data_IF_650949567239
#
_entry.id   IF_650949567239
#
_cell.length_a   1.000
_cell.length_b   1.000
_cell.length_c   1.000
_cell.angle_alpha   90.00
_cell.angle_beta   90.00
_cell.angle_gamma   90.00
#
_symmetry.space_group_name_H-M   'P 1'
#
loop_
_entity.id
_entity.type
_entity.pdbx_description
1 polymer ?
#
# COMPACT_ATOMS: atom_id res chain seq x y z
N UNK A 1 -10.57 -36.95 -6.45
CA UNK A 1 -11.30 -35.76 -6.85
C UNK A 1 -13.06 -35.73 -5.95
N UNK A 2 -13.31 -36.99 -5.40
CA UNK A 2 -14.64 -37.05 -4.81
C UNK A 2 -14.86 -36.19 -3.60
N UNK A 3 -13.72 -35.88 -2.88
CA UNK A 3 -14.09 -35.57 -0.90
C UNK A 3 -13.83 -34.18 -1.38
N UNK A 4 -13.39 -33.20 -2.61
CA UNK A 4 -13.07 -31.80 -2.33
C UNK A 4 -14.78 -31.13 -2.83
N UNK A 5 -15.57 -31.81 -3.49
CA UNK A 5 -16.93 -31.54 -4.09
C UNK A 5 -17.69 -31.48 -2.94
N UNK A 6 -17.77 -32.12 -1.69
CA UNK A 6 -18.48 -32.58 -0.83
C UNK A 6 -18.47 -31.37 0.37
N UNK A 7 -17.38 -30.98 0.70
CA UNK A 7 -16.56 -29.38 1.34
C UNK A 7 -17.58 -28.03 1.49
N UNK A 8 -17.78 -27.72 -0.14
CA UNK A 8 -18.31 -26.40 -0.24
C UNK A 8 -19.89 -26.84 -1.60
N UNK A 9 -20.21 -27.72 -1.46
CA UNK A 9 -21.56 -28.26 -2.37
C UNK A 9 -22.56 -27.07 -1.70
N UNK A 10 -22.92 -26.11 -2.25
CA UNK A 10 -24.65 -25.51 -2.50
C UNK A 10 -25.32 -26.76 -3.01
N UNK A 11 -26.04 -26.93 -2.15
CA UNK A 11 -27.35 -27.62 -3.11
C UNK A 11 -28.25 -26.87 -4.25
N UNK A 12 -28.22 -28.22 -5.32
CA UNK A 12 -28.93 -27.62 -6.65
C UNK A 12 -30.06 -26.78 -5.96
N UNK A 13 -30.59 -27.00 -5.00
CA UNK A 13 -32.25 -26.32 -4.56
C UNK A 13 -31.47 -25.35 -4.22
N UNK A 14 -30.32 -24.84 -2.88
CA UNK A 14 -29.79 -23.39 -2.87
C UNK A 14 -29.42 -22.89 -3.42
N UNK A 15 -28.81 -23.37 -4.36
CA UNK A 15 -28.02 -22.31 -6.11
C UNK A 15 -29.11 -22.08 -6.48
N UNK A 16 -30.49 -22.63 -6.79
CA UNK A 16 -31.67 -22.44 -7.31
C UNK A 16 -32.06 -21.24 -6.94
N UNK A 17 -32.17 -21.02 -5.09
CA UNK A 17 -32.98 -20.25 -4.25
C UNK A 17 -31.83 -19.13 -4.70
N UNK A 18 -30.53 -18.88 -4.72
CA UNK A 18 -29.38 -18.05 -4.90
C UNK A 18 -29.94 -16.80 -6.32
N UNK A 19 -30.11 -17.67 -6.92
CA UNK A 19 -30.28 -17.17 -8.68
C UNK A 19 -31.70 -16.56 -8.91
N UNK A 20 -32.57 -17.06 -7.81
CA UNK A 20 -33.97 -16.40 -7.89
C UNK A 20 -33.77 -15.11 -7.52
N UNK A 21 -33.57 -15.39 -6.24
CA UNK A 21 -33.07 -14.06 -5.39
C UNK A 21 -32.08 -13.11 -6.07
N UNK A 22 -31.58 -13.35 -6.89
CA UNK A 22 -31.00 -12.44 -7.56
C UNK A 22 -31.66 -11.84 -9.08
N UNK A 23 -32.38 -13.00 -9.41
CA UNK A 23 -33.00 -12.25 -10.62
C UNK A 23 -34.34 -11.69 -9.98
N UNK A 24 -35.18 -11.66 -8.86
CA UNK A 24 -35.72 -10.82 -8.25
C UNK A 24 -35.58 -9.44 -7.66
N UNK A 25 -33.58 -8.93 -7.56
CA UNK A 25 -33.11 -8.03 -7.15
C UNK A 25 -33.10 -7.18 -8.29
N UNK A 26 -32.93 -7.77 -9.95
CA UNK A 26 -32.54 -7.12 -11.00
C UNK A 26 -33.21 -6.93 -12.29
N UNK A 27 -34.69 -5.92 -11.86
CA UNK A 27 -35.28 -5.52 -12.36
C UNK A 27 -34.38 -4.28 -12.75
N UNK A 28 -33.51 -3.60 -13.62
CA UNK A 28 -32.82 -2.35 -13.75
C UNK A 28 -34.06 -1.73 -13.73
N UNK A 29 -34.06 -0.38 -13.08
CA UNK A 29 -35.21 0.69 -13.09
C UNK A 29 -34.50 1.50 -14.18
N UNK A 30 -35.97 1.59 -14.96
CA UNK A 30 -35.38 2.27 -16.59
C UNK A 30 -34.42 3.48 -16.16
N UNK A 31 -33.14 3.05 -16.98
CA UNK A 31 -32.40 4.31 -16.69
C UNK A 31 -32.81 5.64 -18.01
N UNK A 32 -33.15 6.49 -16.75
CA UNK A 32 -33.79 7.61 -17.48
C UNK A 32 -32.00 7.96 -17.90
N UNK A 33 -32.09 8.21 -19.61
CA UNK A 33 -31.16 8.75 -20.06
C UNK A 33 -31.24 10.06 -19.88
N UNK A 34 -30.16 10.31 -18.50
CA UNK A 34 -29.83 12.24 -18.54
C UNK A 34 -28.70 12.29 -19.09
N UNK A 35 -29.19 12.45 -20.55
CA UNK A 35 -28.46 13.38 -21.41
C UNK A 35 -27.61 14.88 -21.67
N UNK A 36 -28.15 15.33 -20.45
CA UNK A 36 -27.74 16.19 -20.02
C UNK A 36 -25.93 16.55 -19.83
N UNK A 37 -25.40 16.68 -20.60
CA UNK A 37 -23.90 16.87 -21.05
C UNK A 37 -23.67 17.77 -19.93
N UNK A 38 -23.09 17.53 -18.85
CA UNK A 38 -22.49 17.71 -17.84
C UNK A 38 -21.83 18.41 -17.45
N UNK A 39 -21.39 19.71 -17.80
CA UNK A 39 -20.34 20.81 -18.07
C UNK A 39 -19.49 20.38 -16.88
N UNK A 40 -18.08 19.54 -16.87
CA UNK A 40 -17.30 19.82 -15.80
C UNK A 40 -17.02 21.32 -15.75
N UNK A 41 -16.63 21.82 -14.57
CA UNK A 41 -16.10 22.76 -14.14
C UNK A 41 -14.66 22.81 -14.56
N UNK A 42 -14.45 24.19 -15.04
CA UNK A 42 -12.48 24.33 -15.67
C UNK A 42 -11.74 23.88 -14.58
N UNK A 43 -12.39 24.22 -12.92
CA UNK A 43 -11.21 24.29 -11.96
C UNK A 43 -10.96 22.62 -11.62
N UNK A 44 -12.04 22.14 -12.34
CA UNK A 44 -11.98 20.41 -11.68
C UNK A 44 -11.04 19.76 -12.97
N UNK A 45 -10.63 19.90 -13.73
CA UNK A 45 -10.19 19.94 -14.97
C UNK A 45 -7.88 20.17 -14.47
N UNK A 46 -8.04 20.94 -13.47
CA UNK A 46 -6.57 21.91 -13.31
C UNK A 46 -6.47 20.92 -11.83
N UNK A 47 -5.20 20.49 -11.74
CA UNK A 47 -4.63 20.32 -10.65
C UNK A 47 -4.61 21.23 -9.46
N UNK A 48 -3.39 22.39 -10.36
CA UNK A 48 -3.40 23.91 -9.07
C UNK A 48 -4.50 24.52 -8.79
N UNK A 49 -5.77 24.18 -9.48
CA UNK A 49 -6.82 25.09 -8.48
C UNK A 49 -7.20 23.99 -7.87
N UNK A 50 -7.41 23.03 -7.20
CA UNK A 50 -7.87 22.24 -6.55
C UNK A 50 -7.62 23.15 -5.26
N UNK A 51 -8.34 22.86 -4.13
CA UNK A 51 -8.12 23.76 -2.85
C UNK A 51 -6.56 23.20 -1.76
N UNK A 52 -6.75 21.74 -1.88
CA UNK A 52 -5.06 21.27 -1.30
C UNK A 52 -4.15 21.57 -2.05
N UNK A 53 -3.76 21.76 -3.50
CA UNK A 53 -2.76 22.79 -3.92
C UNK A 53 -2.76 24.04 -3.69
N UNK A 54 -3.56 24.96 -3.42
CA UNK A 54 -3.54 26.22 -3.17
C UNK A 54 -2.45 26.05 -1.70
N UNK A 55 -3.30 25.40 -0.64
CA UNK A 55 -2.62 25.05 0.67
C UNK A 55 -0.81 24.82 0.59
N UNK A 56 -0.43 23.90 -0.48
CA UNK A 56 0.71 24.01 -0.87
C UNK A 56 1.85 24.96 -1.39
N UNK A 57 0.39 25.60 -2.07
CA UNK A 57 1.40 27.36 -2.92
C UNK A 57 1.54 27.92 -1.26
N UNK A 58 0.49 28.16 -0.91
CA UNK A 58 0.80 28.84 0.43
C UNK A 58 1.97 28.25 1.42
N UNK A 59 2.03 27.26 2.09
CA UNK A 59 3.11 26.34 2.68
C UNK A 59 4.36 26.86 1.94
N UNK A 60 4.42 26.53 0.50
CA UNK A 60 5.75 26.86 0.03
C UNK A 60 6.10 28.23 -0.26
N UNK A 61 5.33 29.59 -0.52
CA UNK A 61 5.79 30.62 -0.29
C UNK A 61 6.10 31.27 1.35
N UNK A 62 5.76 30.55 2.33
CA UNK A 62 5.92 30.83 3.68
C UNK A 62 7.28 30.30 3.82
N UNK A 63 7.73 28.80 3.40
CA UNK A 63 8.94 28.40 3.37
C UNK A 63 9.86 29.09 2.57
N UNK A 64 9.95 29.29 1.63
CA UNK A 64 10.90 30.44 0.98
C UNK A 64 11.20 31.22 1.63
N UNK A 65 10.17 32.59 2.24
CA UNK A 65 10.48 33.48 3.02
C UNK A 65 11.14 33.35 4.18
N UNK A 66 10.60 31.92 5.05
CA UNK A 66 11.79 31.59 6.17
C UNK A 66 13.19 31.04 5.80
N UNK A 67 13.55 31.11 4.42
CA UNK A 67 14.66 30.47 3.96
C UNK A 67 14.50 28.96 4.02
N UNK A 68 13.40 28.02 4.69
CA UNK A 68 13.04 26.33 4.45
C UNK A 68 12.70 25.82 2.93
N UNK A 69 12.49 26.51 2.08
CA UNK A 69 11.77 25.83 0.98
C UNK A 69 12.63 24.35 0.68
N UNK A 70 14.06 23.84 0.69
CA UNK A 70 14.46 22.89 0.43
C UNK A 70 14.55 21.85 1.24
N UNK A 71 13.44 21.92 2.71
CA UNK A 71 13.66 20.86 3.89
C UNK A 71 12.92 19.53 3.33
N UNK A 72 12.15 19.94 2.83
CA UNK A 72 11.17 18.33 2.00
C UNK A 72 11.51 18.27 0.38
N UNK A 73 11.35 17.28 -0.02
CA UNK A 73 12.10 16.20 -1.57
C UNK A 73 13.54 16.83 -1.94
N UNK A 74 14.48 17.16 -0.89
CA UNK A 74 15.76 17.42 -0.98
C UNK A 74 16.47 16.01 -2.27
N UNK A 75 17.48 16.16 -2.66
CA UNK A 75 17.54 15.01 -3.97
C UNK A 75 18.97 14.74 -2.72
N UNK A 76 19.08 13.27 -2.53
CA UNK A 76 19.78 12.99 -1.71
C UNK A 76 20.79 11.76 -2.89
N UNK A 77 21.67 12.43 -2.96
CA UNK A 77 22.89 11.32 -3.75
C UNK A 77 23.77 10.34 -3.20
N UNK A 78 23.83 9.49 -3.95
CA UNK A 78 24.28 7.86 -3.31
C UNK A 78 24.03 7.08 -2.87
N UNK A 79 24.55 6.36 -1.87
CA UNK A 79 23.56 4.91 -1.42
C UNK A 79 23.05 5.39 -0.22
N UNK A 80 21.34 5.20 -0.24
CA UNK A 80 21.11 5.21 1.20
C UNK A 80 21.30 4.63 2.62
N UNK A 81 22.86 5.36 3.46
CA UNK A 81 22.94 5.05 4.23
C UNK A 81 23.16 6.07 5.62
N UNK A 82 24.11 6.12 6.23
CA UNK A 82 24.48 7.17 7.44
C UNK A 82 25.11 8.48 7.04
N UNK A 83 25.62 8.52 5.39
CA UNK A 83 25.86 9.15 5.56
C UNK A 83 25.17 9.63 3.50
N UNK A 84 25.07 11.18 3.16
CA UNK A 84 24.87 11.37 2.27
C UNK A 84 25.40 12.37 1.54
N UNK A 85 25.26 12.87 0.06
CA UNK A 85 25.75 14.04 -0.68
C UNK A 85 23.52 14.79 -0.87
N UNK A 86 23.79 16.24 -0.33
CA UNK A 86 22.87 17.05 -0.90
C UNK A 86 23.57 18.32 -1.10
N UNK A 87 23.07 18.54 -2.80
CA UNK A 87 23.56 19.81 -3.78
C UNK A 87 25.29 19.78 -3.55
N UNK A 88 25.81 18.47 -3.54
CA UNK A 88 27.35 18.53 -3.36
C UNK A 88 28.03 18.65 -1.87
N UNK A 89 26.95 18.80 -1.38
CA UNK A 89 27.41 18.75 0.47
C UNK A 89 27.48 17.47 1.09
N UNK A 90 28.28 16.66 1.59
CA UNK A 90 28.42 15.40 2.33
C UNK A 90 27.55 15.83 3.93
N UNK A 91 26.54 14.97 4.68
CA UNK A 91 26.26 15.40 5.47
C UNK A 91 25.75 14.16 6.33
N UNK A 92 25.41 14.02 7.65
CA UNK A 92 25.08 12.67 8.31
C UNK A 92 23.48 12.73 8.13
N UNK A 93 23.38 11.20 7.95
CA UNK A 93 21.91 11.16 7.23
C UNK A 93 20.86 10.55 8.36
N UNK A 94 20.31 11.41 9.28
CA UNK A 94 19.68 10.84 10.48
C UNK A 94 18.09 10.30 10.12
N UNK A 95 17.71 10.55 8.99
CA UNK A 95 16.66 10.26 8.57
C UNK A 95 16.41 9.14 7.33
N UNK A 96 17.31 8.57 7.54
CA UNK A 96 17.36 6.93 7.02
C UNK A 96 16.66 6.20 7.73
N UNK A 97 15.87 4.96 7.22
CA UNK A 97 15.51 3.85 7.77
C UNK A 97 16.30 2.53 7.90
N UNK A 98 17.36 2.86 6.76
CA UNK A 98 18.83 1.97 7.56
C UNK A 98 19.14 1.73 8.98
N UNK A 99 18.36 1.08 9.65
CA UNK A 99 18.74 1.41 11.37
C UNK A 99 19.83 0.09 11.54
N UNK A 100 20.17 -0.32 10.79
CA UNK A 100 21.24 -1.47 10.71
C UNK A 100 22.41 -1.48 10.07
N UNK A 101 22.57 -0.46 9.28
CA UNK A 101 23.64 -0.07 8.78
C UNK A 101 23.88 -1.23 7.33
N UNK A 102 22.57 -2.24 6.86
CA UNK A 102 22.86 -3.28 6.40
C UNK A 102 22.62 -2.79 4.52
N UNK A 103 21.80 -1.40 4.15
CA UNK A 103 21.80 -1.51 2.41
C UNK A 103 22.99 -1.88 1.85
N UNK A 104 24.16 -0.88 2.10
CA UNK A 104 25.37 -1.30 1.40
C UNK A 104 26.26 -2.57 1.72
N UNK A 105 25.57 -3.55 2.50
CA UNK A 105 26.11 -5.01 2.84
C UNK A 105 26.04 -5.75 1.07
N UNK A 106 27.41 -6.11 0.85
CA UNK A 106 27.36 -6.80 0.00
C UNK A 106 26.81 -8.23 -0.27
N UNK A 107 26.28 -8.61 0.88
CA UNK A 107 26.22 -10.00 1.03
C UNK A 107 24.46 -9.72 0.64
N UNK A 108 23.63 -9.15 0.86
CA UNK A 108 22.29 -8.03 0.79
C UNK A 108 22.16 -7.98 -0.75
N UNK A 109 23.26 -7.24 -1.15
CA UNK A 109 23.17 -6.73 -2.74
C UNK A 109 23.58 -8.27 -3.89
N UNK A 110 24.57 -8.93 -3.22
CA UNK A 110 24.33 -9.95 -4.21
C UNK A 110 23.46 -11.36 -4.07
N UNK A 111 22.47 -11.32 -2.91
CA UNK A 111 21.22 -12.12 -3.07
C UNK A 111 20.14 -11.32 -3.94
N UNK A 112 20.26 -9.91 -3.72
CA UNK A 112 19.31 -9.27 -4.13
C UNK A 112 19.43 -9.73 -6.04
N UNK A 113 20.87 -9.01 -6.33
CA UNK A 113 21.35 -9.45 -7.56
C UNK A 113 20.74 -11.13 -8.31
N UNK A 114 21.34 -12.06 -7.64
CA UNK A 114 20.75 -12.90 -8.11
C UNK A 114 19.28 -13.69 -8.34
N UNK A 115 18.30 -13.35 -6.63
CA UNK A 115 17.10 -12.93 -6.53
C UNK A 115 16.54 -12.33 -8.41
N UNK A 116 17.18 -10.96 -8.56
CA UNK A 116 16.74 -10.63 -9.70
C UNK A 116 16.69 -11.28 -10.89
N UNK A 117 18.18 -11.96 -11.13
CA UNK A 117 18.38 -13.04 -12.30
C UNK A 117 17.32 -13.94 -12.39
N UNK A 118 17.21 -14.61 -10.92
CA UNK A 118 16.32 -15.64 -11.13
C UNK A 118 14.94 -15.53 -11.10
N UNK A 119 13.84 -14.44 -10.63
CA UNK A 119 12.96 -14.41 -10.63
C UNK A 119 12.45 -13.42 -11.51
N UNK A 120 13.16 -12.62 -11.88
CA UNK A 120 12.60 -11.18 -12.48
C UNK A 120 12.51 -9.93 -11.32
N UNK A 121 12.23 -9.01 -12.32
CA UNK A 121 12.06 -7.64 -11.13
C UNK A 121 10.35 -7.31 -10.60
N UNK A 122 10.13 -8.04 -10.78
CA UNK A 122 8.59 -8.21 -10.74
C UNK A 122 7.57 -9.69 -10.60
N UNK A 123 6.62 -10.05 -9.63
CA UNK A 123 5.81 -10.65 -9.83
C UNK A 123 4.73 -10.72 -10.32
N UNK A 124 4.71 -9.86 -11.37
CA UNK A 124 3.81 -9.12 -12.53
C UNK A 124 2.28 -9.45 -12.12
N UNK A 125 2.25 -9.73 -11.28
CA UNK A 125 0.65 -10.00 -10.93
C UNK A 125 0.59 -10.31 -8.94
N UNK A 126 -0.71 -10.00 -8.58
CA UNK A 126 -1.07 -10.34 -7.27
C UNK A 126 -0.77 -11.49 -6.95
N UNK A 127 -0.15 -11.56 -5.22
CA UNK A 127 -0.06 -13.01 -4.26
C UNK A 127 -1.26 -14.13 -4.11
N UNK A 128 -2.78 -13.27 -4.61
CA UNK A 128 -3.97 -14.25 -4.77
C UNK A 128 -4.09 -14.92 -6.25
N UNK A 129 -3.37 -14.76 -7.15
CA UNK A 129 -3.47 -14.96 -8.30
C UNK A 129 -2.35 -15.94 -8.89
N UNK A 130 -1.36 -15.30 -9.49
CA UNK A 130 -0.26 -15.46 -10.26
C UNK A 130 0.86 -14.77 -9.31
N UNK A 131 1.11 -14.21 -8.57
CA UNK A 131 2.48 -13.11 -8.50
C UNK A 131 2.61 -13.81 -6.68
N UNK A 132 2.66 -15.30 -6.18
CA UNK A 132 3.30 -15.83 -5.54
C UNK A 132 4.24 -16.48 -5.76
N UNK A 133 5.63 -16.14 -5.24
CA UNK A 133 7.13 -16.71 -5.48
C UNK A 133 7.48 -17.33 -4.08
N UNK A 134 8.37 -18.24 -4.37
CA UNK A 134 9.26 -18.58 -3.55
C UNK A 134 9.82 -17.56 -2.70
N UNK A 135 10.26 -16.47 -2.64
CA UNK A 135 10.69 -15.30 -1.67
C UNK A 135 9.97 -15.23 -1.02
N UNK A 136 8.91 -14.62 -1.16
CA UNK A 136 7.85 -14.29 -0.40
C UNK A 136 7.39 -15.44 1.12
N UNK A 137 7.59 -17.04 0.85
CA UNK A 137 7.43 -17.55 1.61
C UNK A 137 8.64 -17.57 2.32
N UNK A 138 9.62 -17.46 1.56
CA UNK A 138 11.36 -17.28 2.80
C UNK A 138 11.14 -16.64 3.55
N UNK A 139 11.03 -15.60 2.98
CA UNK A 139 10.63 -14.26 3.84
C UNK A 139 9.52 -14.02 5.20
N UNK A 140 8.81 -14.61 5.05
CA UNK A 140 7.40 -14.91 6.02
C UNK A 140 7.84 -15.85 6.69
N UNK A 141 8.20 -17.12 6.61
CA UNK A 141 9.28 -17.83 7.63
C UNK A 141 10.19 -17.45 8.26
N UNK A 142 10.61 -16.49 7.89
CA UNK A 142 12.22 -16.41 8.32
C UNK A 142 12.00 -14.85 9.35
N UNK A 143 10.36 -14.31 8.53
CA UNK A 143 10.15 -12.85 9.73
C UNK A 143 9.39 -14.19 11.13
N UNK A 144 8.89 -15.07 11.01
CA UNK A 144 8.15 -15.92 12.04
C UNK A 144 9.43 -15.83 12.62
N UNK A 145 10.20 -16.74 12.55
CA UNK A 145 11.18 -17.54 13.41
C UNK A 145 11.85 -16.13 14.22
N UNK A 146 12.46 -15.10 13.45
CA UNK A 146 12.88 -13.68 13.85
C UNK A 146 11.79 -13.65 15.40
N UNK A 147 10.77 -13.35 15.35
CA UNK A 147 9.71 -12.81 16.22
C UNK A 147 9.38 -14.00 16.80
N UNK A 148 9.37 -15.44 16.56
CA UNK A 148 9.02 -16.27 17.79
C UNK A 148 7.58 -16.41 17.44
N UNK A 149 6.95 -16.55 16.40
CA UNK A 149 5.48 -15.95 15.78
C UNK A 149 5.15 -17.55 15.42
N UNK A 150 4.07 -18.38 14.89
CA UNK A 150 3.65 -19.55 14.40
C UNK A 150 3.53 -19.23 12.90
N UNK A 151 3.81 -18.00 12.41
CA UNK A 151 3.38 -17.44 11.16
C UNK A 151 3.87 -15.71 10.64
N UNK A 152 4.04 -15.61 9.08
CA UNK A 152 3.90 -14.37 9.15
C UNK A 152 3.41 -13.57 7.85
N UNK A 153 3.21 -12.60 7.87
CA UNK A 153 2.54 -12.05 6.50
C UNK A 153 3.36 -10.82 5.82
N UNK A 154 3.67 -10.96 4.56
CA UNK A 154 4.18 -9.84 4.06
C UNK A 154 3.21 -8.93 3.15
N UNK A 155 3.48 -7.44 3.32
CA UNK A 155 2.64 -6.50 2.39
C UNK A 155 3.82 -5.82 2.01
N UNK A 156 2.90 -5.32 0.62
CA UNK A 156 4.11 -4.33 -0.77
C UNK A 156 4.67 -3.62 0.50
N UNK A 157 3.89 -2.82 1.34
CA UNK A 157 4.61 -1.67 2.28
C UNK A 157 3.87 -1.45 3.91
N UNK A 158 4.83 -0.87 4.70
CA UNK A 158 4.82 -0.34 5.79
C UNK A 158 3.30 0.04 6.40
N UNK A 159 2.72 1.18 5.70
CA UNK A 159 1.28 1.60 5.25
C UNK A 159 0.82 1.09 4.98
N UNK A 160 0.49 0.04 4.05
CA UNK A 160 -0.47 -0.97 3.73
C UNK A 160 -0.84 -2.13 4.11
N UNK A 161 0.45 -2.11 5.32
CA UNK A 161 0.42 -3.23 6.36
C UNK A 161 -0.79 -2.99 7.55
N UNK A 162 -0.17 -1.59 8.26
CA UNK A 162 -1.11 -1.16 8.86
C UNK A 162 -2.74 -0.88 8.37
N UNK A 163 -2.47 -0.29 7.92
CA UNK A 163 -4.51 0.37 7.01
C UNK A 163 -5.11 -1.27 6.65
N UNK A 164 -3.85 -2.14 6.21
CA UNK A 164 -5.15 -3.53 5.80
C UNK A 164 -5.12 -4.32 6.65
N UNK A 165 -4.08 -4.48 7.58
CA UNK A 165 -4.55 -5.42 9.01
C UNK A 165 -5.88 -4.46 9.86
N UNK A 166 -5.96 -3.43 10.15
CA UNK A 166 -6.81 -2.97 10.84
C UNK A 166 -8.31 -3.10 10.01
N UNK A 167 -8.12 -2.59 8.62
CA UNK A 167 -9.35 -3.01 8.03
C UNK A 167 -10.19 -4.26 8.24
N UNK A 168 -9.36 -5.51 7.91
CA UNK A 168 -9.84 -6.59 8.18
C UNK A 168 -10.06 -7.82 8.79
N UNK A 169 -9.08 -7.07 10.33
CA UNK A 169 -9.40 -7.51 11.78
C UNK A 169 -10.80 -6.58 12.35
N UNK A 170 -10.85 -5.62 12.26
CA UNK A 170 -11.97 -4.94 12.89
C UNK A 170 -13.21 -4.76 12.28
N UNK A 171 -14.09 -4.29 12.52
CA UNK A 171 -15.33 -4.07 12.02
C UNK A 171 -15.81 -2.66 12.98
N UNK A 172 -17.38 -1.77 12.18
CA UNK A 172 -18.06 -1.10 12.93
C UNK A 172 -18.75 -1.32 14.58
N UNK A 173 -18.52 -2.72 14.56
CA UNK A 173 -19.22 -3.35 16.52
C UNK A 173 -17.39 -3.11 17.04
N UNK A 174 -16.62 -2.93 16.33
CA UNK A 174 -15.27 -2.91 17.31
C UNK A 174 -15.17 -1.34 17.75
N UNK A 175 -14.18 -1.62 18.69
CA UNK A 175 -13.78 -0.10 19.53
C UNK A 175 -11.99 0.17 19.30
N UNK A 176 -11.27 0.76 18.43
CA UNK A 176 -9.71 1.19 18.09
C UNK A 176 -9.27 2.05 19.44
N UNK A 177 -8.33 2.09 20.35
CA UNK A 177 -7.76 2.97 21.05
C UNK A 177 -6.35 3.28 20.16
N UNK A 178 -5.93 4.81 19.77
CA UNK A 178 -5.03 4.79 19.63
C UNK A 178 -4.24 6.15 20.23
N UNK A 179 -3.11 6.36 19.70
CA UNK A 179 -2.41 7.26 20.69
C UNK A 179 -2.76 8.68 19.43
N UNK A 180 -2.86 9.78 19.91
CA UNK A 180 -3.46 11.14 18.64
C UNK A 180 -2.20 11.37 18.30
N UNK A 181 -1.44 11.10 18.07
CA UNK A 181 0.59 11.10 16.83
C UNK A 181 0.39 9.73 16.51
N UNK A 182 -0.13 8.78 16.95
CA UNK A 182 0.02 7.65 15.46
C UNK A 182 -0.07 7.87 14.36
N UNK A 183 0.91 7.16 13.63
CA UNK A 183 1.16 7.21 12.05
C UNK A 183 -0.20 7.05 11.34
N UNK A 184 -0.46 7.91 10.49
CA UNK A 184 -1.25 8.39 9.61
C UNK A 184 -2.07 6.88 8.95
N UNK A 185 -1.36 5.77 8.54
CA UNK A 185 -1.98 4.63 8.61
C UNK A 185 -2.28 3.78 9.44
N UNK A 186 -2.25 4.11 10.74
CA UNK A 186 -3.09 3.36 11.26
C UNK A 186 -4.50 3.89 11.57
N UNK A 187 -4.65 5.45 11.23
CA UNK A 187 -5.54 6.41 11.55
C UNK A 187 -6.37 5.99 10.12
N UNK A 188 -6.06 5.59 8.88
CA UNK A 188 -6.72 5.44 7.61
C UNK A 188 -7.10 3.78 8.05
N UNK A 189 -6.55 2.92 8.60
CA UNK A 189 -6.91 1.60 9.29
C UNK A 189 -8.37 1.38 9.79
N UNK A 190 -8.36 2.72 10.93
CA UNK A 190 -9.07 2.48 12.09
C UNK A 190 -10.45 3.17 11.48
#
# INVERSE_FOLDING_TARGET
MSEIKKRFGISKEDKARLLAAMRGQNAPAPVQSRTATRQIPKEWLQFDTLPGYTEIKVQKAVAKQTGLEDVYYALHDGMATNHTSIAGRDMLNFSSYDYLGLNGDARIQSAASEAARLYGMSASASRLTAGERLPHRQLEAAVADLCGTEDSICFVSGHATNMSTLCCLFSSRDAIFYDALCHNSLLLGA
#
